data_IF_579135301610
#
_entry.id   IF_579135301610
#
_cell.length_a   1.000
_cell.length_b   1.000
_cell.length_c   1.000
_cell.angle_alpha   90.00
_cell.angle_beta   90.00
_cell.angle_gamma   90.00
#
_symmetry.space_group_name_H-M   'P 1'
#
loop_
_entity.id
_entity.type
_entity.pdbx_description
1 polymer ?
#
# COMPACT_ATOMS: atom_id res chain seq x y z
N UNK A 1 -25.00 -15.02 6.73
CA UNK A 1 -25.87 -15.31 7.32
C UNK A 1 -26.93 -15.80 5.89
N UNK A 2 -27.29 -17.49 6.29
CA UNK A 2 -27.72 -17.91 4.86
C UNK A 2 -28.83 -17.16 4.33
N UNK A 3 -29.47 -17.15 5.10
CA UNK A 3 -30.94 -16.05 4.28
C UNK A 3 -29.98 -14.74 3.41
N UNK A 4 -29.19 -14.08 3.65
CA UNK A 4 -28.98 -12.98 2.55
C UNK A 4 -27.95 -13.53 2.19
N UNK A 5 -27.15 -14.79 1.66
CA UNK A 5 -26.09 -14.96 1.32
C UNK A 5 -26.83 -15.94 0.19
N UNK A 6 -28.02 -16.32 0.14
CA UNK A 6 -28.68 -16.99 -0.81
C UNK A 6 -28.38 -16.77 -2.31
N UNK A 7 -28.53 -15.87 -2.69
CA UNK A 7 -27.89 -15.19 -4.37
C UNK A 7 -26.42 -15.48 -4.38
N UNK A 8 -25.65 -15.18 -3.60
CA UNK A 8 -23.83 -15.10 -3.77
C UNK A 8 -23.39 -16.80 -3.41
N UNK A 9 -24.58 -17.67 -2.95
CA UNK A 9 -23.72 -18.57 -2.91
C UNK A 9 -23.98 -19.73 -4.35
N UNK A 10 -24.81 -19.05 -5.30
CA UNK A 10 -24.78 -19.38 -6.61
C UNK A 10 -24.20 -18.93 -7.91
N UNK A 11 -23.09 -17.60 -7.12
CA UNK A 11 -22.49 -17.02 -7.79
C UNK A 11 -20.86 -17.49 -8.09
N UNK A 12 -20.09 -17.35 -8.63
CA UNK A 12 -18.62 -17.54 -8.96
C UNK A 12 -17.76 -16.39 -7.71
N UNK A 13 -16.59 -16.95 -6.57
CA UNK A 13 -15.95 -16.07 -6.50
C UNK A 13 -15.68 -15.01 -6.77
N UNK A 14 -15.19 -14.70 -7.85
CA UNK A 14 -15.18 -13.39 -8.58
C UNK A 14 -16.79 -12.20 -8.92
N UNK A 15 -18.22 -13.18 -8.96
CA UNK A 15 -18.59 -12.41 -8.48
C UNK A 15 -19.51 -12.49 -7.42
N UNK A 16 -19.20 -12.85 -6.67
CA UNK A 16 -19.86 -13.11 -5.32
C UNK A 16 -19.97 -11.74 -4.28
N UNK A 17 -19.02 -10.84 -4.52
CA UNK A 17 -19.13 -9.48 -4.18
C UNK A 17 -19.06 -8.50 -5.24
N UNK A 18 -20.14 -7.68 -5.57
CA UNK A 18 -19.82 -6.55 -6.26
C UNK A 18 -19.27 -5.38 -5.49
N UNK A 19 -18.63 -4.34 -6.74
CA UNK A 19 -18.29 -3.14 -5.98
C UNK A 19 -19.23 -2.16 -4.92
N UNK A 20 -20.41 -2.26 -5.46
CA UNK A 20 -21.60 -1.60 -5.29
C UNK A 20 -22.30 -2.25 -3.92
N UNK A 21 -21.40 -3.09 -3.44
CA UNK A 21 -21.81 -3.82 -2.16
C UNK A 21 -20.94 -3.63 -1.61
N UNK A 22 -19.88 -3.17 -0.82
CA UNK A 22 -18.36 -2.87 -0.41
C UNK A 22 -18.91 -1.19 0.11
N UNK A 23 -19.77 -1.18 0.46
CA UNK A 23 -20.64 0.49 1.05
C UNK A 23 -20.47 0.34 2.65
N UNK A 24 -19.89 0.95 3.01
CA UNK A 24 -19.89 1.34 4.74
C UNK A 24 -20.82 2.01 4.89
N UNK A 25 -21.56 1.84 6.46
CA UNK A 25 -22.27 2.62 6.91
C UNK A 25 -21.42 4.19 7.79
N UNK A 26 -21.80 5.06 7.68
CA UNK A 26 -21.11 6.41 8.25
C UNK A 26 -21.90 6.95 9.30
N UNK A 27 -23.24 6.61 9.60
CA UNK A 27 -23.72 6.66 10.85
C UNK A 27 -25.42 6.63 10.52
N UNK A 28 -26.64 6.23 11.15
CA UNK A 28 -28.06 6.29 10.78
C UNK A 28 -28.32 7.61 12.03
N UNK A 29 -28.15 8.02 12.75
CA UNK A 29 -28.91 8.71 13.52
C UNK A 29 -28.76 10.51 13.44
N UNK A 30 -29.85 11.02 13.30
CA UNK A 30 -29.72 12.39 13.62
C UNK A 30 -31.21 12.97 14.54
N UNK A 31 -30.43 14.78 14.77
CA UNK A 31 -31.60 15.20 15.69
C UNK A 31 -32.49 15.91 14.97
N UNK A 32 -33.62 16.23 15.66
CA UNK A 32 -34.75 16.70 14.94
C UNK A 32 -34.60 17.79 13.61
N UNK A 33 -35.04 17.54 12.48
CA UNK A 33 -34.98 18.53 11.83
C UNK A 33 -33.25 18.32 11.04
N UNK A 34 -32.38 17.78 11.29
CA UNK A 34 -30.76 17.12 10.89
C UNK A 34 -31.29 16.24 9.80
N UNK A 35 -30.63 16.21 8.74
CA UNK A 35 -30.37 15.02 7.95
C UNK A 35 -29.46 14.08 8.38
N UNK A 36 -29.23 12.47 8.04
CA UNK A 36 -27.89 12.00 8.79
C UNK A 36 -26.29 12.38 8.27
N UNK A 37 -26.36 12.92 6.87
CA UNK A 37 -25.60 13.50 6.35
C UNK A 37 -24.92 14.79 7.05
N UNK A 38 -25.95 15.74 7.12
CA UNK A 38 -25.75 16.88 8.18
C UNK A 38 -24.99 16.44 9.57
N UNK A 39 -25.67 15.50 10.14
CA UNK A 39 -24.92 14.78 11.41
C UNK A 39 -23.53 14.24 10.86
N UNK A 40 -23.51 13.43 10.34
CA UNK A 40 -21.72 13.18 10.16
C UNK A 40 -20.87 14.49 9.61
N UNK A 41 -21.47 15.35 9.08
CA UNK A 41 -20.92 16.76 8.69
C UNK A 41 -20.31 17.19 9.80
N UNK A 42 -21.20 17.51 10.78
CA UNK A 42 -20.88 18.15 12.04
C UNK A 42 -19.93 17.39 12.90
N UNK A 43 -20.03 16.27 12.90
CA UNK A 43 -19.24 14.96 13.90
C UNK A 43 -18.14 15.45 13.11
N UNK A 44 -17.48 14.78 11.71
CA UNK A 44 -16.19 15.75 10.88
C UNK A 44 -15.53 16.52 11.44
N UNK A 45 -16.82 18.22 11.03
CA UNK A 45 -15.70 19.08 11.88
C UNK A 45 -15.13 19.18 13.13
N UNK A 46 -16.44 18.50 13.52
CA UNK A 46 -15.72 18.46 15.39
C UNK A 46 -14.88 17.86 15.52
N UNK A 47 -14.42 16.88 15.66
CA UNK A 47 -13.72 15.59 15.62
C UNK A 47 -12.00 16.23 14.74
N UNK A 48 -12.51 16.29 13.78
CA UNK A 48 -11.50 15.91 12.42
C UNK A 48 -10.69 17.29 11.76
N UNK A 49 -12.06 18.64 12.23
CA UNK A 49 -11.78 19.79 11.71
C UNK A 49 -12.07 19.75 10.11
N UNK A 50 -12.92 18.71 9.29
CA UNK A 50 -13.14 18.20 8.05
C UNK A 50 -14.64 18.78 7.55
N UNK A 51 -14.77 19.70 6.71
CA UNK A 51 -15.84 20.13 5.69
C UNK A 51 -15.99 19.29 4.77
N UNK A 52 -17.30 19.72 4.12
CA UNK A 52 -17.48 19.19 2.93
C UNK A 52 -17.03 19.46 1.75
N UNK A 53 -16.46 20.30 1.46
CA UNK A 53 -15.46 20.81 0.54
C UNK A 53 -13.98 20.43 0.29
N UNK A 54 -13.70 19.46 1.66
CA UNK A 54 -12.64 18.47 1.53
C UNK A 54 -12.99 17.45 0.95
N UNK A 55 -14.15 16.91 0.71
CA UNK A 55 -14.54 15.78 0.14
C UNK A 55 -14.19 16.08 -1.40
N UNK A 56 -14.24 17.18 -2.12
CA UNK A 56 -13.84 17.31 -3.43
C UNK A 56 -12.50 16.66 -3.77
N UNK A 57 -11.62 16.96 -2.65
CA UNK A 57 -10.25 16.70 -3.41
C UNK A 57 -9.67 15.27 -2.78
N UNK A 58 -10.48 14.81 -1.32
CA UNK A 58 -10.08 13.82 -0.69
C UNK A 58 -10.12 12.62 -1.45
N UNK A 59 -9.22 11.45 -1.19
CA UNK A 59 -9.24 10.47 -1.70
C UNK A 59 -9.61 9.10 -0.51
N UNK A 60 -10.35 8.51 -0.59
CA UNK A 60 -11.10 7.93 0.84
C UNK A 60 -11.04 6.43 0.26
N UNK A 61 -10.40 5.48 1.44
CA UNK A 61 -10.26 4.48 1.11
C UNK A 61 -10.67 3.75 2.51
N UNK A 62 -11.68 2.45 2.23
CA UNK A 62 -11.97 1.92 3.35
C UNK A 62 -10.98 0.13 3.39
N UNK A 63 -11.19 0.49 4.63
CA UNK A 63 -9.68 -0.46 5.10
C UNK A 63 -10.29 -1.49 6.27
N UNK A 64 -9.66 -2.67 6.76
CA UNK A 64 -9.81 -3.23 7.46
C UNK A 64 -9.82 -2.68 8.99
N UNK A 65 -10.24 -2.46 9.87
CA UNK A 65 -10.20 -1.89 11.00
C UNK A 65 -9.42 -3.40 12.57
N UNK A 66 -8.98 -4.13 12.10
CA UNK A 66 -8.71 -5.51 12.65
C UNK A 66 -7.23 -5.01 13.07
N UNK A 67 -6.68 -5.25 14.33
CA UNK A 67 -5.17 -4.94 14.60
C UNK A 67 -4.40 -6.24 14.52
N UNK A 68 -3.19 -5.96 14.56
CA UNK A 68 -1.86 -6.76 14.36
C UNK A 68 -2.22 -7.40 15.37
N UNK A 69 -2.19 -9.00 15.34
CA UNK A 69 -1.99 -10.25 16.10
C UNK A 69 -1.13 -11.51 16.20
N UNK A 70 -0.73 -11.78 16.86
CA UNK A 70 -0.11 -13.16 16.79
C UNK A 70 -0.68 -13.99 16.25
N UNK A 71 -0.43 -15.14 15.20
CA UNK A 71 -0.92 -16.08 14.86
C UNK A 71 0.33 -17.78 15.19
N UNK A 72 -0.70 -18.81 15.24
CA UNK A 72 0.41 -19.92 15.59
C UNK A 72 0.18 -20.30 17.33
N UNK A 73 0.01 -21.46 18.12
CA UNK A 73 0.04 -21.49 19.33
C UNK A 73 1.50 -21.17 19.73
N UNK A 74 2.30 -21.11 18.85
CA UNK A 74 3.44 -20.97 19.02
C UNK A 74 3.91 -19.47 19.20
N UNK A 75 3.04 -18.47 18.56
CA UNK A 75 3.08 -16.82 18.13
C UNK A 75 4.27 -16.63 17.48
N UNK A 76 4.30 -18.00 16.79
CA UNK A 76 6.01 -17.33 15.81
C UNK A 76 5.49 -16.76 14.24
N UNK A 77 4.11 -16.12 14.04
CA UNK A 77 3.58 -15.72 13.02
C UNK A 77 2.82 -14.03 13.23
N UNK A 78 2.66 -13.21 12.35
CA UNK A 78 2.18 -12.08 12.91
C UNK A 78 0.98 -11.92 11.88
N UNK A 79 -0.41 -12.09 11.84
CA UNK A 79 -1.51 -11.33 11.22
C UNK A 79 -1.36 -10.15 11.02
N UNK A 80 -1.73 -9.37 10.16
CA UNK A 80 -1.84 -7.89 10.30
C UNK A 80 -2.25 -7.42 9.10
N UNK A 81 -3.61 -6.89 8.88
CA UNK A 81 -3.69 -5.90 7.36
C UNK A 81 -2.23 -4.90 6.92
N UNK A 82 -2.32 -4.94 5.21
CA UNK A 82 -1.35 -4.40 4.79
C UNK A 82 -0.11 -4.86 5.19
N UNK A 83 0.10 -6.59 5.72
CA UNK A 83 1.53 -6.86 5.76
C UNK A 83 2.45 -6.92 4.21
N UNK A 84 1.54 -6.83 3.00
CA UNK A 84 1.95 -6.43 1.69
C UNK A 84 1.77 -5.38 1.61
N UNK A 85 2.82 -3.91 1.41
CA UNK A 85 3.67 -3.91 1.93
C UNK A 85 4.84 -3.35 3.03
N UNK A 86 3.81 -3.50 3.60
CA UNK A 86 4.46 -2.99 5.36
C UNK A 86 5.46 -3.34 5.63
N UNK A 87 5.99 -4.81 5.42
CA UNK A 87 7.11 -4.97 5.99
C UNK A 87 7.94 -4.85 5.03
N UNK A 88 8.80 -4.79 3.80
CA UNK A 88 9.41 -4.44 2.97
C UNK A 88 9.78 -2.60 3.40
N UNK A 89 8.39 -1.88 3.43
CA UNK A 89 8.59 -0.40 3.13
C UNK A 89 8.80 -0.43 4.79
N UNK A 90 8.67 -0.94 5.92
CA UNK A 90 9.50 -0.94 7.53
C UNK A 90 10.84 -1.09 7.16
N UNK A 91 11.62 -2.26 6.68
CA UNK A 91 13.10 -2.39 6.20
C UNK A 91 13.91 -1.08 5.25
N UNK A 92 13.10 -0.62 4.38
CA UNK A 92 13.87 -0.02 3.59
C UNK A 92 13.47 1.27 4.75
N UNK A 93 12.69 1.83 5.28
CA UNK A 93 13.00 2.62 6.42
C UNK A 93 14.21 3.06 7.42
N UNK A 94 13.98 1.58 7.95
CA UNK A 94 15.55 0.97 8.91
C UNK A 94 16.73 1.25 8.17
N UNK A 95 16.85 0.71 7.19
CA UNK A 95 17.84 0.53 6.10
C UNK A 95 18.55 2.20 5.58
N UNK A 96 17.20 2.92 5.32
CA UNK A 96 17.67 4.42 5.08
C UNK A 96 18.26 4.94 6.50
N UNK A 97 17.55 4.97 7.65
CA UNK A 97 18.03 5.66 9.14
C UNK A 97 19.25 5.18 9.72
N UNK A 98 19.96 3.80 9.23
CA UNK A 98 20.84 3.17 9.93
C UNK A 98 22.10 3.58 8.80
N UNK A 99 21.74 3.79 7.49
CA UNK A 99 22.38 4.20 6.42
C UNK A 99 23.78 5.30 6.91
N UNK A 100 24.97 4.81 6.39
CA UNK A 100 26.01 6.01 6.87
C UNK A 100 26.29 6.60 5.54
N UNK A 101 26.52 8.51 5.97
CA UNK A 101 27.08 9.18 4.87
C UNK A 101 28.32 8.13 3.97
N UNK A 102 27.74 7.99 2.55
CA UNK A 102 28.37 7.74 1.71
C UNK A 102 28.39 8.55 0.42
N UNK A 103 29.53 8.09 -0.68
CA UNK A 103 29.57 9.03 -1.97
C UNK A 103 28.34 9.60 -2.78
N UNK A 104 27.65 8.66 -2.22
CA UNK A 104 26.13 8.53 -3.39
C UNK A 104 24.92 9.17 -2.66
N UNK A 105 24.32 9.72 -2.80
CA UNK A 105 23.04 10.49 -2.50
C UNK A 105 22.30 9.08 -2.13
N UNK A 106 21.53 8.50 -1.17
CA UNK A 106 20.83 7.68 -0.62
C UNK A 106 19.44 8.27 -0.43
N UNK A 107 18.35 7.42 -0.69
CA UNK A 107 16.89 7.17 -0.65
C UNK A 107 16.23 6.15 -0.49
N UNK A 108 15.16 6.32 0.18
CA UNK A 108 14.40 5.07 0.34
C UNK A 108 12.49 6.00 0.08
N UNK A 109 12.51 5.15 -1.05
CA UNK A 109 10.88 5.76 -1.91
C UNK A 109 9.61 4.34 -1.37
N UNK A 110 9.14 4.91 -0.73
CA UNK A 110 7.59 4.39 -0.55
C UNK A 110 6.45 4.42 -1.59
N UNK A 111 5.95 3.62 -2.33
CA UNK A 111 4.98 4.04 -3.11
C UNK A 111 3.67 3.39 -2.57
N UNK A 112 2.63 3.81 -2.96
CA UNK A 112 1.32 3.63 -2.63
C UNK A 112 0.41 2.70 -3.89
N UNK A 113 -0.35 1.71 -3.76
CA UNK A 113 -1.37 1.25 -5.16
C UNK A 113 -0.21 0.31 -5.89
N UNK A 114 0.09 0.08 -5.89
CA UNK A 114 1.37 -1.33 -6.69
C UNK A 114 0.18 -2.16 -7.03
N UNK A 115 -0.64 -2.98 -6.45
CA UNK A 115 -1.72 -3.87 -6.40
C UNK A 115 -2.94 -3.49 -7.27
N UNK A 116 -3.06 -2.22 -7.44
CA UNK A 116 -3.71 -1.59 -8.52
C UNK A 116 -3.44 -0.74 -9.92
N UNK A 117 -1.80 -1.08 -10.14
CA UNK A 117 -0.93 -0.46 -11.30
C UNK A 117 -0.50 0.78 -11.41
N UNK A 118 -0.01 1.08 -9.49
CA UNK A 118 0.47 2.31 -9.02
C UNK A 118 -0.07 3.49 -9.95
N UNK A 119 -1.07 3.90 -10.04
CA UNK A 119 -1.97 4.93 -10.82
C UNK A 119 -1.74 5.95 -9.84
N UNK A 120 -2.37 7.07 -10.29
CA UNK A 120 -2.74 8.69 -8.74
C UNK A 120 -1.33 8.77 -8.41
N UNK A 121 -1.74 9.99 -7.22
CA UNK A 121 -0.86 11.12 -6.96
C UNK A 121 0.62 10.13 -5.79
N UNK A 122 0.26 9.17 -5.48
CA UNK A 122 1.38 8.06 -4.63
C UNK A 122 1.39 6.94 -5.23
N UNK A 123 1.28 6.50 -6.76
CA UNK A 123 1.81 5.54 -7.35
C UNK A 123 2.83 6.09 -7.46
N UNK A 124 3.89 4.43 -8.19
CA UNK A 124 5.20 4.83 -8.85
C UNK A 124 5.14 5.34 -10.42
N UNK A 125 3.94 5.37 -10.88
CA UNK A 125 3.35 5.89 -12.43
C UNK A 125 3.56 7.64 -12.19
N UNK A 126 3.60 8.18 -10.20
CA UNK A 126 3.34 9.76 -10.35
C UNK A 126 4.47 10.40 -11.29
N UNK A 127 4.20 11.58 -11.30
CA UNK A 127 5.26 12.40 -11.45
C UNK A 127 6.20 13.02 -10.71
N UNK A 128 5.82 12.33 -8.98
CA UNK A 128 6.36 12.80 -7.65
C UNK A 128 7.80 12.56 -7.44
N UNK A 129 8.76 11.39 -8.46
CA UNK A 129 9.74 11.09 -7.71
C UNK A 129 10.32 11.89 -9.05
N UNK A 130 10.59 11.76 -9.97
CA UNK A 130 11.05 12.25 -11.09
C UNK A 130 10.95 13.97 -10.81
N UNK A 131 10.07 14.43 -9.99
CA UNK A 131 10.25 16.21 -10.14
C UNK A 131 10.73 16.22 -8.77
N UNK A 132 10.90 15.11 -7.82
CA UNK A 132 11.45 15.15 -6.37
C UNK A 132 13.33 15.42 -7.12
N UNK A 133 13.68 14.43 -7.67
CA UNK A 133 14.86 14.51 -7.90
C UNK A 133 15.79 15.67 -8.88
N UNK A 134 14.82 16.26 -9.62
CA UNK A 134 14.86 17.17 -10.50
C UNK A 134 15.03 18.72 -9.99
N UNK A 135 14.22 19.15 -8.73
CA UNK A 135 14.33 19.80 -7.72
C UNK A 135 15.90 19.60 -6.79
N UNK A 136 16.23 18.25 -6.65
CA UNK A 136 17.81 18.49 -5.61
C UNK A 136 18.65 18.90 -6.74
N UNK A 137 18.82 18.53 -8.04
CA UNK A 137 19.60 18.60 -8.99
C UNK A 137 19.46 20.06 -8.90
N UNK A 138 18.41 20.59 -9.06
CA UNK A 138 18.66 22.15 -9.10
C UNK A 138 19.10 23.07 -8.61
N UNK A 139 18.70 22.72 -6.96
CA UNK A 139 19.51 23.11 -5.48
C UNK A 139 20.96 22.75 -5.96
N UNK A 140 21.72 21.99 -6.83
CA UNK A 140 23.17 21.90 -7.10
C UNK A 140 23.68 22.77 -8.49
N UNK A 141 22.60 23.54 -8.78
CA UNK A 141 22.86 24.06 -10.31
C UNK A 141 22.72 22.85 -11.51
N UNK A 142 22.12 22.02 -11.30
CA UNK A 142 21.87 20.88 -12.74
C UNK A 142 20.46 21.01 -12.69
N UNK A 143 20.24 21.71 -13.68
CA UNK A 143 18.42 22.22 -13.69
C UNK A 143 18.62 21.52 -15.44
N UNK A 144 19.39 20.43 -16.10
CA UNK A 144 18.56 19.84 -17.22
C UNK A 144 17.87 18.83 -17.44
N UNK A 145 16.92 18.54 -18.08
CA UNK A 145 16.48 17.21 -18.72
C UNK A 145 17.80 15.90 -18.88
N UNK A 146 18.60 16.35 -19.05
CA UNK A 146 20.09 15.94 -19.43
C UNK A 146 21.01 15.08 -18.04
N UNK A 147 21.07 15.94 -16.96
CA UNK A 147 21.45 16.14 -15.85
C UNK A 147 20.54 14.92 -15.08
N UNK A 148 19.01 14.77 -14.95
CA UNK A 148 18.35 14.21 -14.58
C UNK A 148 18.41 12.33 -15.61
N UNK A 149 18.74 12.18 -16.38
CA UNK A 149 18.85 11.06 -16.97
C UNK A 149 20.38 10.41 -16.87
N UNK A 150 21.25 11.45 -16.64
CA UNK A 150 22.54 10.94 -16.92
C UNK A 150 22.45 10.48 -15.36
N UNK A 151 21.98 11.20 -14.01
CA UNK A 151 21.62 10.70 -12.70
C UNK A 151 20.96 9.54 -12.43
N UNK A 152 20.15 9.08 -13.51
CA UNK A 152 19.47 7.87 -13.56
C UNK A 152 20.08 6.87 -13.41
N UNK A 153 20.63 6.98 -15.07
CA UNK A 153 21.91 6.00 -15.64
C UNK A 153 22.81 5.58 -14.42
N UNK A 154 23.63 6.80 -13.01
CA UNK A 154 24.58 6.77 -12.59
C UNK A 154 23.71 6.02 -10.95
N UNK A 155 22.39 5.87 -11.02
CA UNK A 155 21.72 5.64 -10.22
C UNK A 155 21.88 4.27 -9.93
N UNK A 156 21.29 2.86 -8.49
CA UNK A 156 21.11 1.94 -8.73
C UNK A 156 20.03 1.44 -7.84
N UNK A 157 19.11 0.45 -8.05
CA UNK A 157 17.63 0.52 -7.30
C UNK A 157 17.64 -0.99 -6.82
N UNK A 158 17.22 -0.74 -5.32
CA UNK A 158 16.86 -1.95 -4.63
C UNK A 158 15.05 -1.87 -4.87
N UNK A 159 14.61 -2.91 -5.67
CA UNK A 159 13.42 -3.29 -5.47
C UNK A 159 12.92 -4.13 -4.54
N UNK A 160 11.84 -3.36 -3.37
CA UNK A 160 12.07 -5.03 -2.36
C UNK A 160 10.10 -5.02 -2.13
N UNK A 161 9.93 -6.26 -2.25
CA UNK A 161 8.46 -6.59 -2.16
C UNK A 161 8.05 -8.02 -1.57
N UNK A 162 6.73 -8.12 -1.13
CA UNK A 162 7.01 -9.27 -0.49
C UNK A 162 6.58 -10.48 -1.61
N UNK A 163 7.33 -12.11 -0.87
CA UNK A 163 7.07 -13.17 -1.36
C UNK A 163 6.67 -14.25 -0.94
N UNK A 164 5.63 -14.65 -1.68
CA UNK A 164 4.45 -15.73 -1.23
C UNK A 164 5.92 -17.12 -0.54
N UNK A 165 5.22 -17.88 0.73
CA UNK A 165 6.00 -19.00 0.77
C UNK A 165 5.23 -19.85 0.38
N UNK A 166 6.00 -20.86 0.38
CA UNK A 166 5.34 -22.23 -0.15
C UNK A 166 4.35 -23.08 1.14
N UNK A 167 2.98 -22.74 0.44
CA UNK A 167 1.65 -22.89 1.39
C UNK A 167 1.77 -24.57 0.97
N UNK A 168 1.94 -25.53 2.16
CA UNK A 168 1.35 -26.87 1.84
C UNK A 168 0.02 -27.07 1.74
N UNK A 169 -0.88 -26.32 1.73
CA UNK A 169 -2.63 -26.42 1.66
C UNK A 169 -2.55 -26.38 -0.23
N UNK A 170 -1.79 -25.40 -0.52
CA UNK A 170 -1.89 -25.07 -1.91
C UNK A 170 -0.73 -25.18 -2.69
N UNK A 171 -0.02 -26.81 -3.09
CA UNK A 171 1.27 -26.48 -3.38
C UNK A 171 1.46 -26.72 -5.21
N UNK A 172 0.41 -26.59 -5.54
CA UNK A 172 0.79 -26.51 -6.94
C UNK A 172 0.52 -25.49 -7.51
N UNK A 173 0.54 -24.16 -6.29
CA UNK A 173 0.75 -22.71 -6.73
C UNK A 173 2.08 -22.17 -6.82
N UNK A 174 3.28 -22.97 -6.35
CA UNK A 174 4.78 -23.05 -6.43
C UNK A 174 5.62 -23.93 -6.65
N UNK A 175 6.01 -23.42 -7.91
CA UNK A 175 7.27 -24.54 -7.85
C UNK A 175 8.42 -24.41 -6.95
N UNK A 176 8.35 -25.65 -6.24
CA UNK A 176 9.20 -26.83 -5.30
C UNK A 176 10.36 -26.15 -5.13
N UNK A 177 11.17 -26.29 -6.07
CA UNK A 177 12.79 -26.10 -6.48
C UNK A 177 13.19 -24.36 -6.02
N UNK A 178 12.33 -23.82 -6.46
CA UNK A 178 12.29 -22.42 -6.76
C UNK A 178 11.24 -21.65 -5.32
N UNK A 179 10.62 -22.44 -4.38
CA UNK A 179 9.64 -21.54 -3.53
C UNK A 179 10.54 -21.23 -2.16
N UNK A 180 10.09 -19.97 -1.44
CA UNK A 180 10.19 -19.34 -0.16
C UNK A 180 9.42 -20.43 0.79
N UNK A 181 10.78 -20.33 1.72
CA UNK A 181 9.73 -20.92 2.98
C UNK A 181 9.78 -20.07 4.26
N UNK A 182 9.09 -19.77 4.97
CA UNK A 182 9.38 -19.00 6.17
C UNK A 182 10.08 -19.63 6.86
N UNK A 183 10.76 -18.32 7.63
CA UNK A 183 12.37 -18.27 8.66
C UNK A 183 12.92 -19.11 7.87
N UNK A 184 13.46 -18.83 6.65
CA UNK A 184 14.49 -19.01 5.60
C UNK A 184 15.47 -17.60 5.23
N UNK A 185 14.34 -16.19 5.75
CA UNK A 185 15.57 -15.11 5.77
C UNK A 185 14.71 -14.19 4.10
N UNK A 186 15.64 -13.29 3.60
CA UNK A 186 15.08 -12.50 2.35
C UNK A 186 15.29 -14.02 1.01
N UNK A 187 14.07 -13.19 0.21
CA UNK A 187 14.87 -14.32 -0.69
C UNK A 187 15.03 -13.34 -1.83
N UNK A 188 15.76 -13.96 -2.93
CA UNK A 188 15.98 -13.32 -3.64
C UNK A 188 15.62 -13.94 -4.74
N UNK A 189 14.57 -13.05 -5.70
CA UNK A 189 14.37 -13.44 -6.90
C UNK A 189 14.85 -12.80 -8.07
N UNK A 190 14.60 -12.97 -9.33
CA UNK A 190 15.10 -12.35 -10.20
C UNK A 190 15.60 -10.78 -10.38
N UNK A 191 16.34 -10.34 -10.69
CA UNK A 191 17.32 -9.13 -10.81
C UNK A 191 16.12 -9.01 -12.45
N UNK A 192 15.20 -8.18 -12.11
CA UNK A 192 14.77 -8.19 -14.14
C UNK A 192 15.36 -6.81 -14.38
N UNK A 193 15.86 -7.36 -16.04
CA UNK A 193 16.00 -6.20 -16.66
C UNK A 193 15.50 -5.01 -17.30
N UNK A 194 16.12 -3.91 -17.03
CA UNK A 194 14.97 -2.97 -17.06
C UNK A 194 14.38 -3.10 -18.87
#
# INVERSE_FOLDING_TARGET
>A
LIHMAQDQMKKTLAEGITGEQLQAVAGTHSEEGQTPKDAIMTLLKKEYGIEEEDFAAAELELVPATKSRDVGFDRSLIASYGQDDRVCSYANLEAILDAKSGVKTQAALLTDKEEIGSYGNTGMESSYFVKFVMKLLALQGQESLLDFYETMENSEMLSADVNSCLDPMFPEVSEKDNASFLGYGLSLIHISEP
#
